data_IF_861831713025
#
_entry.id   IF_861831713025
#
_cell.length_a   1.000
_cell.length_b   1.000
_cell.length_c   1.000
_cell.angle_alpha   90.00
_cell.angle_beta   90.00
_cell.angle_gamma   90.00
#
_symmetry.space_group_name_H-M   'P 1'
#
loop_
_entity.id
_entity.type
_entity.pdbx_description
1 polymer ?
#
# COMPACT_ATOMS: atom_id res chain seq x y z
N UNK A 1 -26.78 5.44 -29.30
CA UNK A 1 -25.38 6.78 -29.12
C UNK A 1 -24.82 6.35 -27.60
N UNK A 2 -23.83 6.40 -27.81
CA UNK A 2 -22.50 5.86 -27.18
C UNK A 2 -22.01 7.50 -26.28
N UNK A 3 -21.37 7.48 -25.49
CA UNK A 3 -20.73 8.70 -24.98
C UNK A 3 -19.08 8.64 -25.25
N UNK A 4 -18.85 9.38 -26.01
CA UNK A 4 -16.64 9.50 -25.81
C UNK A 4 -16.75 9.72 -24.68
N UNK A 5 -15.80 8.87 -24.31
CA UNK A 5 -15.24 8.87 -23.06
C UNK A 5 -13.25 9.11 -23.06
N UNK A 6 -12.77 10.06 -22.92
CA UNK A 6 -11.21 10.11 -23.10
C UNK A 6 -11.02 8.95 -22.14
N UNK A 7 -9.33 9.33 -22.09
CA UNK A 7 -8.82 8.43 -21.26
C UNK A 7 -8.21 8.94 -20.34
N UNK A 8 -8.14 10.29 -20.12
CA UNK A 8 -7.70 10.64 -19.29
C UNK A 8 -9.16 11.36 -18.27
N UNK A 9 -10.41 12.08 -18.79
CA UNK A 9 -11.83 11.57 -18.09
C UNK A 9 -11.94 9.98 -17.44
N UNK A 10 -11.47 8.84 -17.73
CA UNK A 10 -11.48 8.10 -17.10
C UNK A 10 -10.25 7.73 -15.90
N UNK A 11 -9.27 7.65 -16.47
CA UNK A 11 -8.32 8.18 -15.24
C UNK A 11 -8.56 9.26 -14.07
N UNK A 12 -8.54 10.52 -14.10
CA UNK A 12 -9.65 11.01 -13.31
C UNK A 12 -10.79 10.96 -12.68
N UNK A 13 -11.30 10.06 -13.23
CA UNK A 13 -12.48 9.86 -12.11
C UNK A 13 -12.20 8.45 -11.62
N UNK A 14 -11.01 7.63 -11.69
CA UNK A 14 -10.76 6.32 -11.04
C UNK A 14 -9.85 6.99 -9.97
N UNK A 15 -9.18 8.11 -9.91
CA UNK A 15 -8.70 8.90 -8.81
C UNK A 15 -9.62 9.45 -7.95
N UNK A 16 -10.34 10.12 -8.58
CA UNK A 16 -11.42 10.82 -7.63
C UNK A 16 -12.41 9.97 -6.35
N UNK A 17 -12.43 8.50 -7.41
CA UNK A 17 -13.42 7.99 -7.22
C UNK A 17 -12.48 6.97 -5.81
N UNK A 18 -11.12 6.70 -5.94
CA UNK A 18 -10.69 6.20 -4.93
C UNK A 18 -10.29 7.18 -3.51
N UNK A 19 -10.07 8.49 -4.24
CA UNK A 19 -9.36 9.26 -3.20
C UNK A 19 -11.28 9.95 -1.81
N UNK A 20 -12.43 9.91 -2.59
CA UNK A 20 -13.50 10.59 -2.05
C UNK A 20 -13.97 9.09 -1.49
N UNK A 21 -13.86 7.80 -1.98
CA UNK A 21 -15.15 6.88 -1.15
C UNK A 21 -14.32 6.04 -1.54
N UNK A 22 -13.30 5.59 -1.75
CA UNK A 22 -12.73 4.12 -1.01
C UNK A 22 -11.40 4.52 -0.11
N UNK A 23 -10.81 5.74 -0.16
CA UNK A 23 -9.81 6.49 1.32
C UNK A 23 -10.80 5.78 2.87
N UNK A 24 -11.82 5.88 2.79
CA UNK A 24 -12.52 5.67 4.22
C UNK A 24 -12.39 4.08 4.49
N UNK A 25 -12.96 3.34 3.57
CA UNK A 25 -12.27 2.12 3.74
C UNK A 25 -11.10 1.19 3.54
N UNK A 26 -10.40 2.49 3.21
CA UNK A 26 -8.95 1.56 2.85
C UNK A 26 -8.59 2.19 4.51
N UNK A 27 -8.42 3.44 5.03
CA UNK A 27 -7.95 3.84 6.61
C UNK A 27 -8.97 3.03 7.62
N UNK A 28 -10.44 1.93 7.52
CA UNK A 28 -10.46 1.08 8.39
C UNK A 28 -10.25 -0.09 8.46
N UNK A 29 -10.09 -0.82 6.75
CA UNK A 29 -8.67 -1.53 6.81
C UNK A 29 -7.81 -1.55 7.32
N UNK A 30 -7.11 -0.24 7.78
CA UNK A 30 -5.66 -0.63 8.28
C UNK A 30 -5.95 -0.61 9.61
N UNK A 31 -6.88 0.20 9.83
CA UNK A 31 -7.36 0.47 12.06
C UNK A 31 -7.87 -1.01 12.63
N UNK A 32 -7.96 -1.70 11.34
CA UNK A 32 -8.62 -3.51 11.96
C UNK A 32 -7.49 -4.15 11.52
N UNK A 33 -6.46 -4.01 10.60
CA UNK A 33 -5.43 -5.07 10.52
C UNK A 33 -4.48 -4.87 11.60
N UNK A 34 -3.93 -3.27 11.65
CA UNK A 34 -2.81 -2.67 13.19
C UNK A 34 -3.67 -3.97 14.27
N UNK A 35 -4.43 -4.13 14.19
CA UNK A 35 -5.33 -4.80 15.59
C UNK A 35 -5.13 -6.26 16.15
N UNK A 36 -4.22 -6.55 14.66
CA UNK A 36 -3.88 -8.27 14.63
C UNK A 36 -2.62 -8.27 15.38
N UNK A 37 -2.45 -9.49 15.83
CA UNK A 37 -1.24 -10.25 16.53
C UNK A 37 -0.50 -10.28 15.95
N UNK A 38 -0.74 -10.99 14.22
CA UNK A 38 0.21 -11.73 13.20
C UNK A 38 -0.06 -11.23 11.94
N UNK A 39 0.78 -10.11 11.38
CA UNK A 39 0.66 -9.62 9.80
C UNK A 39 2.07 -10.47 9.17
N UNK A 40 1.09 -10.69 7.38
CA UNK A 40 2.56 -10.74 6.89
C UNK A 40 2.25 -9.49 5.88
N UNK A 41 3.71 -9.01 5.70
CA UNK A 41 4.24 -8.49 4.52
C UNK A 41 4.89 -8.56 3.62
N UNK A 42 5.13 -8.13 2.61
CA UNK A 42 5.92 -8.32 1.06
C UNK A 42 5.88 -7.11 -0.17
N UNK A 43 6.95 -7.11 -0.54
CA UNK A 43 7.47 -5.66 -1.21
C UNK A 43 7.79 -6.37 -2.95
N UNK A 44 6.80 -5.50 -3.60
CA UNK A 44 7.18 -5.57 -5.16
C UNK A 44 7.93 -4.60 -5.99
N UNK A 45 8.75 -4.33 -6.17
CA UNK A 45 9.52 -3.38 -6.88
C UNK A 45 8.97 -2.82 -8.25
N UNK A 46 8.49 -1.74 -8.70
CA UNK A 46 8.01 -1.27 -9.87
C UNK A 46 8.71 0.06 -10.46
N UNK A 47 8.46 0.17 -11.32
CA UNK A 47 9.04 1.51 -12.00
C UNK A 47 7.81 2.54 -12.50
N UNK A 48 7.73 3.56 -12.34
CA UNK A 48 6.66 5.08 -12.57
C UNK A 48 7.47 5.97 -13.87
N UNK A 49 7.05 5.58 -14.36
CA UNK A 49 7.12 6.24 -15.83
C UNK A 49 7.19 7.73 -15.53
N UNK A 50 6.37 8.90 -14.74
CA UNK A 50 6.18 10.01 -14.75
C UNK A 50 6.07 10.14 -13.03
N UNK A 51 7.33 10.05 -12.36
CA UNK A 51 7.33 10.73 -10.85
C UNK A 51 7.89 12.07 -11.27
N UNK A 52 7.25 13.09 -10.21
CA UNK A 52 8.11 14.65 -10.21
C UNK A 52 9.40 14.27 -9.30
N UNK A 53 10.25 14.73 -10.45
CA UNK A 53 11.85 14.92 -9.77
C UNK A 53 12.30 13.60 -9.33
N UNK A 54 11.15 12.31 -10.43
CA UNK A 54 12.56 11.34 -10.10
C UNK A 54 12.90 10.81 -11.46
N UNK A 55 13.99 9.63 -12.19
CA UNK A 55 14.43 9.04 -13.38
C UNK A 55 12.79 8.01 -13.54
N UNK A 56 12.62 7.89 -14.92
CA UNK A 56 11.52 6.68 -15.24
C UNK A 56 11.85 5.33 -14.82
N UNK A 57 13.72 4.86 -14.63
CA UNK A 57 14.11 4.08 -14.09
C UNK A 57 14.19 3.52 -12.88
N UNK A 58 13.93 5.03 -11.86
CA UNK A 58 14.42 4.97 -10.37
C UNK A 58 13.27 3.44 -9.86
N UNK A 59 13.52 2.90 -8.85
CA UNK A 59 12.81 1.85 -8.35
C UNK A 59 11.82 2.40 -7.03
N UNK A 60 10.79 2.24 -7.32
CA UNK A 60 9.75 2.24 -6.50
C UNK A 60 9.32 0.39 -5.87
N UNK A 61 8.49 1.22 -4.90
CA UNK A 61 8.13 -0.36 -4.07
C UNK A 61 6.68 0.08 -3.60
N UNK A 62 5.98 -0.95 -3.62
CA UNK A 62 4.87 -1.69 -3.74
C UNK A 62 4.38 -2.70 -2.91
N UNK A 63 4.07 -1.80 -1.47
CA UNK A 63 4.51 -2.69 -0.08
C UNK A 63 2.66 -3.37 0.20
N UNK A 64 2.82 -4.75 -0.08
CA UNK A 64 1.55 -5.75 0.42
C UNK A 64 1.42 -5.87 2.11
N UNK A 65 0.39 -5.42 2.86
CA UNK A 65 -0.19 -5.46 4.09
C UNK A 65 -1.07 -6.40 4.26
N UNK A 66 -0.88 -7.84 5.07
CA UNK A 66 -2.43 -8.79 4.73
C UNK A 66 -2.75 -9.34 5.83
N UNK A 67 -3.59 -9.98 6.67
CA UNK A 67 -3.83 -10.81 7.55
C UNK A 67 -3.26 -12.23 7.38
N UNK A 68 -2.81 -12.96 8.37
CA UNK A 68 -3.07 -14.00 8.51
C UNK A 68 -4.40 -14.97 8.25
N UNK A 69 -4.34 -16.28 8.45
CA UNK A 69 -5.33 -17.24 8.12
C UNK A 69 -6.56 -16.36 9.13
N UNK A 70 -6.52 -15.85 10.02
CA UNK A 70 -7.71 -15.44 11.02
C UNK A 70 -8.20 -14.50 11.55
N UNK A 71 -9.44 -14.22 11.31
CA UNK A 71 -10.49 -12.99 10.94
C UNK A 71 -10.69 -12.50 9.52
N UNK A 72 -11.15 -11.52 9.34
CA UNK A 72 -11.38 -10.67 7.90
C UNK A 72 -10.45 -10.85 7.23
N UNK A 73 -10.13 -11.71 5.91
CA UNK A 73 -9.33 -11.06 4.63
C UNK A 73 -9.24 -9.52 4.93
N UNK A 74 -8.21 -8.92 4.54
CA UNK A 74 -7.85 -7.63 4.51
C UNK A 74 -6.27 -7.99 3.79
N UNK A 75 -6.36 -6.81 3.04
CA UNK A 75 -5.26 -6.65 2.04
C UNK A 75 -4.93 -5.49 1.63
N UNK A 76 -3.59 -4.82 1.99
CA UNK A 76 -3.38 -3.60 1.76
C UNK A 76 -2.56 -3.41 0.40
N UNK A 77 -2.48 -2.24 -0.09
CA UNK A 77 -1.28 -1.71 -0.87
C UNK A 77 -0.65 -0.63 -0.41
N UNK A 78 0.51 -0.18 -0.12
CA UNK A 78 1.22 1.06 0.29
C UNK A 78 2.58 1.35 -0.84
N UNK A 79 2.11 2.38 -1.86
CA UNK A 79 3.43 2.90 -2.78
C UNK A 79 4.39 3.59 -1.95
N UNK A 80 5.27 2.95 -2.43
CA UNK A 80 6.70 4.12 -1.57
C UNK A 80 7.55 4.08 -2.64
N UNK A 81 8.34 5.60 -2.56
CA UNK A 81 9.63 5.90 -3.62
C UNK A 81 10.75 4.93 -2.47
N UNK A 82 10.93 4.36 -2.08
CA UNK A 82 12.35 4.47 -1.45
C UNK A 82 12.12 2.91 -0.36
N UNK A 83 12.85 2.27 -0.54
CA UNK A 83 12.86 0.68 0.23
C UNK A 83 13.39 0.85 2.01
N UNK A 84 12.95 2.07 2.42
CA UNK A 84 12.96 3.03 3.71
C UNK A 84 12.40 2.38 4.73
N UNK A 85 12.63 1.81 5.87
CA UNK A 85 11.81 0.89 6.86
C UNK A 85 11.03 2.06 7.68
N UNK A 86 11.26 3.07 7.92
CA UNK A 86 10.47 4.39 8.02
C UNK A 86 8.58 4.66 7.70
N UNK A 87 8.95 3.94 5.96
CA UNK A 87 7.48 3.91 5.60
C UNK A 87 6.49 2.82 6.04
N UNK A 88 7.11 1.50 6.20
CA UNK A 88 7.08 0.22 6.98
C UNK A 88 6.52 0.71 8.44
N UNK A 89 6.93 1.31 9.11
CA UNK A 89 6.88 1.80 10.56
C UNK A 89 5.83 3.36 10.31
N UNK A 90 5.68 3.61 9.73
CA UNK A 90 4.43 4.89 9.21
C UNK A 90 3.30 4.04 9.28
N UNK A 91 3.31 3.32 8.42
CA UNK A 91 2.09 2.45 8.11
C UNK A 91 1.80 1.51 9.04
N UNK A 92 2.52 0.77 9.60
CA UNK A 92 2.13 0.17 10.78
C UNK A 92 1.98 0.25 12.20
N UNK A 93 2.31 2.09 12.64
CA UNK A 93 1.99 2.63 13.67
C UNK A 93 0.40 2.36 14.39
N UNK A 94 1.48 1.79 15.48
CA UNK A 94 0.22 1.34 16.75
C UNK A 94 0.43 -0.31 16.59
N UNK A 95 0.85 -0.36 15.60
CA UNK A 95 1.15 -2.53 15.15
C UNK A 95 1.94 -2.95 16.64
N UNK A 96 1.47 -4.21 17.25
CA UNK A 96 2.63 -4.70 18.33
C UNK A 96 2.39 -6.28 18.44
N UNK A 97 2.31 -6.83 17.35
CA UNK A 97 2.31 -7.79 17.04
C UNK A 97 3.54 -8.24 16.14
N UNK A 98 3.44 -9.79 15.84
CA UNK A 98 4.43 -10.34 14.79
C UNK A 98 4.45 -9.74 13.45
N UNK A 99 5.26 -9.52 13.15
CA UNK A 99 5.15 -9.46 11.28
C UNK A 99 6.03 -9.83 10.63
N UNK A 100 5.60 -11.14 9.84
CA UNK A 100 6.47 -11.67 8.86
C UNK A 100 6.60 -11.56 7.56
N UNK A 101 7.64 -11.46 7.01
CA UNK A 101 8.32 -10.39 5.88
C UNK A 101 9.30 -11.39 5.43
N UNK A 102 9.62 -11.80 3.69
CA UNK A 102 11.00 -12.47 2.97
C UNK A 102 11.57 -11.57 2.64
N UNK A 103 12.92 -11.98 3.17
CA UNK A 103 14.26 -10.71 2.51
C UNK A 103 14.16 -9.32 3.28
N UNK A 104 13.23 -8.66 3.95
CA UNK A 104 13.06 -7.18 4.43
C UNK A 104 13.98 -6.70 5.68
N UNK A 105 15.75 -6.81 5.54
CA UNK A 105 16.62 -6.38 6.51
C UNK A 105 16.08 -5.33 7.71
N UNK A 106 14.67 -4.48 7.29
CA UNK A 106 14.34 -3.19 8.12
C UNK A 106 12.77 -3.97 8.95
N UNK A 107 12.83 -5.36 8.90
CA UNK A 107 11.97 -5.54 9.70
C UNK A 107 12.25 -6.25 11.10
N UNK A 108 13.49 -6.70 11.62
CA UNK A 108 13.78 -6.96 12.72
C UNK A 108 14.17 -5.95 13.87
N UNK A 109 13.38 -5.08 13.64
CA UNK A 109 13.10 -4.25 15.14
C UNK A 109 11.37 -3.84 14.78
N UNK A 110 10.74 -4.13 15.38
CA UNK A 110 9.24 -3.67 16.12
C UNK A 110 8.51 -4.68 17.13
#
# INVERSE_FOLDING_TARGET
>A
MGVELSRQTMANWMVQGSERWLRPVYERMRERLIKRDILHADETTLQVLHEPGRAAEAVSYMWLYRTGRDGPAIMLYDYQTTRAGRHVKKFLEGFKGYLHVDGYEGAYLM
#
